data_IF_049612798600
#
_entry.id   IF_049612798600
#
_cell.length_a   1.000
_cell.length_b   1.000
_cell.length_c   1.000
_cell.angle_alpha   90.00
_cell.angle_beta   90.00
_cell.angle_gamma   90.00
#
_symmetry.space_group_name_H-M   'P 1'
#
loop_
_entity.id
_entity.type
_entity.pdbx_description
1 polymer ?
#
# COMPACT_ATOMS: atom_id res chain seq x y z
N UNK A 1 -16.09 -14.23 -7.97
CA UNK A 1 -14.86 -14.19 -7.49
C UNK A 1 -14.59 -15.03 -6.45
N UNK A 2 -13.62 -16.10 -6.38
CA UNK A 2 -13.25 -17.32 -5.21
C UNK A 2 -12.29 -16.21 -4.57
N UNK A 3 -12.91 -16.56 -3.10
CA UNK A 3 -12.43 -16.24 -1.73
C UNK A 3 -12.26 -17.48 -1.52
N UNK A 4 -11.48 -18.67 -1.52
CA UNK A 4 -10.69 -19.50 -1.41
C UNK A 4 -10.76 -20.03 0.45
N UNK A 5 -10.94 -20.81 0.63
CA UNK A 5 -11.09 -21.25 1.98
C UNK A 5 -9.58 -20.60 2.38
N UNK A 6 -9.17 -20.03 3.29
CA UNK A 6 -8.25 -20.30 4.27
C UNK A 6 -7.22 -18.80 3.90
N UNK A 7 -7.89 -17.45 4.56
CA UNK A 7 -7.08 -16.59 4.70
C UNK A 7 -5.67 -15.94 4.00
N UNK A 8 -4.93 -16.75 2.92
CA UNK A 8 -3.80 -16.45 2.50
C UNK A 8 -3.73 -14.89 1.57
N UNK A 9 -2.38 -14.35 1.19
CA UNK A 9 -2.10 -13.32 0.41
C UNK A 9 -2.27 -13.55 -0.64
N UNK A 10 -3.80 -12.77 -1.12
CA UNK A 10 -3.59 -13.18 -3.31
C UNK A 10 -2.16 -12.17 -3.55
N UNK A 11 -1.96 -12.55 -5.02
CA UNK A 11 -0.88 -12.25 -5.73
C UNK A 11 -0.98 -11.19 -5.99
N UNK A 12 -1.74 -10.26 -6.00
CA UNK A 12 -1.91 -8.83 -5.98
C UNK A 12 -1.95 -8.05 -4.87
N UNK A 13 -2.32 -8.81 -3.45
CA UNK A 13 -1.86 -7.89 -2.34
C UNK A 13 0.01 -8.23 -2.01
N UNK A 14 0.61 -9.03 -2.95
CA UNK A 14 2.16 -9.20 -2.30
C UNK A 14 2.50 -8.33 -3.89
N UNK A 15 1.94 -7.91 -4.63
CA UNK A 15 2.60 -6.95 -5.98
C UNK A 15 2.70 -5.64 -5.45
N UNK A 16 1.23 -5.43 -4.92
CA UNK A 16 1.47 -3.99 -4.10
C UNK A 16 2.08 -4.15 -2.51
N UNK A 17 2.61 -4.93 -2.20
CA UNK A 17 3.42 -4.87 -1.12
C UNK A 17 4.38 -4.50 -1.77
N UNK A 18 5.23 -5.42 -2.69
CA UNK A 18 6.50 -5.66 -3.52
C UNK A 18 6.61 -4.10 -3.82
N UNK A 19 6.01 -3.59 -4.45
CA UNK A 19 6.05 -1.95 -5.19
C UNK A 19 5.64 -0.99 -4.07
N UNK A 20 5.21 -0.95 -2.79
CA UNK A 20 5.27 -0.31 -1.76
C UNK A 20 6.84 -0.57 -1.14
N UNK A 21 7.62 -1.53 -1.01
CA UNK A 21 8.76 -1.33 0.17
C UNK A 21 9.15 -0.89 -0.91
N UNK A 22 10.01 -0.96 -2.60
CA UNK A 22 10.43 -0.45 -3.54
C UNK A 22 10.11 0.89 -3.18
N UNK A 23 9.51 1.83 -2.90
CA UNK A 23 8.87 2.94 -3.02
C UNK A 23 9.95 3.44 -1.47
N UNK A 24 9.49 2.77 -0.67
CA UNK A 24 10.07 3.15 0.92
C UNK A 24 11.72 2.84 0.91
N UNK A 25 12.03 2.55 -0.32
CA UNK A 25 13.63 2.87 -1.00
C UNK A 25 13.86 3.59 -1.83
N UNK A 26 13.14 4.60 -2.37
CA UNK A 26 13.49 5.65 -3.10
C UNK A 26 13.55 4.79 -4.46
N UNK A 27 13.17 3.49 -4.61
CA UNK A 27 13.41 2.97 -6.17
C UNK A 27 12.30 2.90 -7.01
N UNK A 28 11.54 2.96 -6.63
CA UNK A 28 9.88 3.23 -7.41
C UNK A 28 9.45 4.58 -6.69
N UNK A 29 9.16 5.15 -7.59
CA UNK A 29 8.24 6.63 -7.23
C UNK A 29 6.72 6.32 -6.81
N UNK A 30 6.04 6.93 -5.85
CA UNK A 30 4.66 7.11 -5.52
C UNK A 30 3.64 6.93 -6.48
N UNK A 31 2.67 6.80 -6.44
CA UNK A 31 1.49 6.61 -7.13
C UNK A 31 1.46 8.78 -7.44
N UNK A 32 1.23 9.19 -5.82
CA UNK A 32 0.91 10.55 -5.90
C UNK A 32 2.40 11.24 -6.45
N UNK A 33 3.08 11.34 -6.78
CA UNK A 33 4.60 11.60 -7.37
C UNK A 33 4.20 11.01 -9.13
N UNK A 34 3.83 10.21 -9.80
CA UNK A 34 3.49 10.01 -11.05
C UNK A 34 2.57 10.62 -11.07
N UNK A 35 1.41 10.90 -10.70
CA UNK A 35 0.46 12.03 -10.90
C UNK A 35 0.74 13.71 -11.28
N UNK A 36 1.38 13.53 -10.27
CA UNK A 36 2.24 15.41 -9.75
C UNK A 36 2.02 16.25 -11.25
N UNK A 37 1.35 17.04 -11.33
CA UNK A 37 1.29 17.90 -12.74
C UNK A 37 0.52 17.37 -14.27
N UNK A 38 0.29 16.29 -14.08
CA UNK A 38 -0.71 15.52 -15.18
C UNK A 38 -2.24 15.58 -14.86
N UNK A 39 -2.48 15.98 -16.06
CA UNK A 39 -4.02 16.06 -15.98
C UNK A 39 -4.61 15.03 -15.73
N UNK A 40 -5.63 14.78 -15.08
CA UNK A 40 -6.41 13.49 -14.85
C UNK A 40 -6.99 12.62 -15.96
N UNK A 41 -6.78 11.79 -15.73
CA UNK A 41 -7.74 10.81 -16.84
C UNK A 41 -8.55 9.75 -16.32
N UNK A 42 -10.09 10.19 -15.82
CA UNK A 42 -10.50 9.47 -15.08
C UNK A 42 -11.25 8.89 -15.74
N UNK A 43 -11.28 6.99 -15.51
CA UNK A 43 -12.57 6.32 -15.84
C UNK A 43 -12.84 5.44 -14.74
N UNK A 44 -14.50 5.25 -14.66
CA UNK A 44 -15.11 4.38 -13.61
C UNK A 44 -14.53 4.97 -12.21
N UNK A 45 -14.72 6.76 -12.04
CA UNK A 45 -14.37 7.18 -10.79
C UNK A 45 -12.58 6.98 -10.50
N UNK A 46 -11.73 6.09 -11.28
CA UNK A 46 -10.16 5.90 -10.89
C UNK A 46 -9.47 6.84 -11.76
N UNK A 47 -8.35 7.33 -11.28
CA UNK A 47 -7.79 8.04 -12.24
C UNK A 47 -6.57 7.41 -12.87
N UNK A 48 -6.46 7.29 -13.88
CA UNK A 48 -5.38 6.37 -14.20
C UNK A 48 -4.15 7.27 -15.31
N UNK A 49 -4.12 8.37 -14.83
CA UNK A 49 -3.01 9.61 -15.36
C UNK A 49 -1.83 9.31 -14.65
N UNK A 50 -0.49 8.98 -15.27
CA UNK A 50 0.91 9.02 -14.70
C UNK A 50 1.34 9.62 -15.89
N UNK A 51 2.64 10.10 -15.15
CA UNK A 51 3.47 11.26 -16.10
C UNK A 51 4.62 9.63 -16.87
N UNK A 52 4.29 9.61 -17.87
CA UNK A 52 5.10 8.42 -18.79
C UNK A 52 6.78 8.51 -19.38
N UNK A 53 7.13 10.15 -18.90
CA UNK A 53 8.21 10.57 -18.74
C UNK A 53 9.17 10.46 -17.65
N UNK A 54 8.77 10.10 -16.17
CA UNK A 54 8.95 9.94 -15.27
C UNK A 54 10.25 9.41 -15.42
N UNK A 55 11.35 10.25 -14.60
CA UNK A 55 12.57 9.30 -14.61
C UNK A 55 13.16 9.36 -12.90
N UNK A 56 12.94 7.54 -13.11
CA UNK A 56 13.68 7.04 -11.59
C UNK A 56 15.00 7.76 -11.29
N UNK A 57 14.37 8.94 -10.16
CA UNK A 57 15.73 9.60 -9.05
C UNK A 57 17.02 8.93 -9.05
N UNK A 58 16.51 7.44 -8.47
CA UNK A 58 17.69 6.47 -8.01
C UNK A 58 17.66 5.40 -8.30
N UNK A 59 18.26 4.90 -9.14
CA UNK A 59 18.65 3.41 -9.60
C UNK A 59 19.35 2.79 -8.83
N UNK A 60 18.77 1.28 -8.24
CA UNK A 60 19.49 0.32 -7.19
C UNK A 60 19.89 -0.50 -8.05
N UNK A 61 21.84 -0.54 -7.39
CA UNK A 61 22.76 -1.48 -7.98
C UNK A 61 22.60 -2.92 -7.15
N UNK A 62 21.79 -2.79 -6.18
CA UNK A 62 21.22 -4.05 -5.78
C UNK A 62 20.73 -5.40 -6.48
N UNK A 63 21.55 -6.69 -5.99
CA UNK A 63 20.94 -8.17 -7.01
C UNK A 63 19.37 -8.38 -6.50
N UNK A 64 18.58 -8.89 -7.27
CA UNK A 64 17.09 -8.98 -7.13
C UNK A 64 16.86 -9.94 -5.62
N UNK A 65 17.59 -10.95 -5.48
CA UNK A 65 18.26 -11.62 -4.13
C UNK A 65 18.27 -10.98 -2.89
N UNK A 66 19.11 -9.88 -2.92
CA UNK A 66 19.48 -8.66 -2.21
C UNK A 66 17.88 -8.56 -1.69
N UNK A 67 17.29 -7.84 -2.82
CA UNK A 67 16.27 -6.90 -2.48
C UNK A 67 14.63 -7.88 -1.75
N UNK A 68 15.08 -8.72 -2.00
CA UNK A 68 14.25 -10.06 -2.00
C UNK A 68 14.28 -10.28 -0.50
N UNK A 69 15.94 -10.18 -0.14
CA UNK A 69 15.84 -10.64 1.65
C UNK A 69 15.35 -9.18 1.92
N UNK A 70 15.70 -8.43 1.70
CA UNK A 70 15.57 -6.54 2.38
C UNK A 70 13.61 -6.61 2.67
N UNK A 71 13.21 -6.89 1.40
CA UNK A 71 11.53 -7.32 1.02
C UNK A 71 11.07 -8.11 3.04
N UNK A 72 11.70 -8.59 2.92
CA UNK A 72 10.87 -10.25 3.94
C UNK A 72 10.90 -9.23 4.95
N UNK A 73 12.36 -8.78 5.53
CA UNK A 73 13.12 -8.65 6.64
C UNK A 73 12.00 -6.93 6.96
N UNK A 74 12.04 -6.15 6.13
CA UNK A 74 11.22 -5.16 6.31
C UNK A 74 9.55 -5.42 6.79
N UNK A 75 9.32 -6.44 6.19
CA UNK A 75 7.14 -6.67 6.48
C UNK A 75 7.54 -7.83 7.58
N UNK A 76 8.71 -8.33 8.35
CA UNK A 76 8.48 -8.66 9.39
C UNK A 76 8.62 -7.88 10.96
N UNK A 77 9.02 -6.66 10.48
CA UNK A 77 9.47 -5.87 11.37
C UNK A 77 8.21 -4.22 11.07
N UNK A 78 7.33 -4.78 10.32
CA UNK A 78 6.60 -3.29 9.67
C UNK A 78 5.38 -3.54 10.97
N UNK A 79 4.98 -2.89 11.46
CA UNK A 79 3.88 -2.11 12.65
C UNK A 79 2.45 -2.73 12.25
N UNK A 80 1.86 -3.72 11.26
CA UNK A 80 0.93 -4.10 11.08
C UNK A 80 -0.53 -3.30 11.75
N UNK A 81 -0.35 -3.51 13.00
CA UNK A 81 -1.34 -2.61 14.06
C UNK A 81 -2.01 -1.64 14.19
N UNK A 82 -0.55 -0.79 13.25
CA UNK A 82 -0.84 0.71 13.74
C UNK A 82 -0.72 1.08 12.38
N UNK A 83 0.01 0.38 11.05
CA UNK A 83 -0.13 1.01 9.69
C UNK A 83 -0.41 0.77 8.93
N UNK A 84 -0.90 1.31 7.62
CA UNK A 84 -1.27 1.00 6.67
C UNK A 84 -0.13 0.85 5.25
N UNK A 85 -0.02 -0.38 4.59
CA UNK A 85 0.49 -0.13 3.30
C UNK A 85 0.12 0.50 2.30
N UNK A 86 0.38 1.60 2.05
CA UNK A 86 -0.13 3.17 1.03
C UNK A 86 0.92 3.29 0.03
N UNK A 87 0.45 2.34 -1.44
CA UNK A 87 1.13 2.78 -2.01
C UNK A 87 1.37 3.90 -2.99
N UNK A 88 0.00 4.35 -2.93
CA UNK A 88 -0.52 5.94 -2.92
C UNK A 88 0.44 6.47 -3.20
N UNK A 89 0.70 6.99 -1.53
CA UNK A 89 2.01 8.18 -1.03
C UNK A 89 3.35 7.62 -0.84
N UNK A 90 3.46 5.90 -0.68
CA UNK A 90 4.98 5.09 -1.12
C UNK A 90 5.78 5.07 0.76
N UNK A 91 4.76 5.23 1.38
CA UNK A 91 5.17 5.87 3.24
C UNK A 91 3.83 5.41 3.91
N UNK A 92 4.31 4.52 5.29
CA UNK A 92 3.30 3.52 5.96
C UNK A 92 2.32 4.68 6.86
N UNK A 93 1.10 4.83 6.65
CA UNK A 93 0.19 5.79 7.02
C UNK A 93 -0.17 5.43 8.20
N UNK A 94 -0.38 6.46 9.60
CA UNK A 94 -1.02 5.71 10.57
C UNK A 94 -2.49 5.35 10.34
N UNK A 95 -3.18 3.96 10.62
CA UNK A 95 -4.76 3.81 11.05
C UNK A 95 -5.31 4.92 12.00
N UNK A 96 -4.94 5.16 12.56
CA UNK A 96 -5.07 6.32 13.48
C UNK A 96 -5.27 7.54 12.39
N UNK A 97 -4.63 8.17 11.90
CA UNK A 97 -5.02 9.44 10.97
C UNK A 97 -6.39 9.17 9.78
N UNK A 98 -6.35 8.02 9.17
CA UNK A 98 -7.47 7.16 8.35
C UNK A 98 -8.84 7.42 9.22
N UNK A 99 -8.46 6.89 10.63
CA UNK A 99 -9.96 6.74 11.35
C UNK A 99 -10.72 7.91 11.75
N UNK A 100 -9.84 9.18 11.78
CA UNK A 100 -10.02 10.22 12.50
C UNK A 100 -10.12 11.40 11.64
N UNK A 101 -9.72 11.66 10.61
CA UNK A 101 -9.32 12.46 9.84
C UNK A 101 -8.43 13.89 10.14
N UNK A 102 -7.73 13.65 10.96
CA UNK A 102 -6.61 14.43 11.66
C UNK A 102 -5.54 15.43 10.21
N UNK A 103 -5.07 16.44 11.28
CA UNK A 103 -3.94 16.70 10.05
C UNK A 103 -2.52 15.76 10.35
N UNK A 104 -1.87 15.57 9.18
CA UNK A 104 -0.94 14.86 9.33
C UNK A 104 -1.31 13.75 7.92
N UNK A 105 -2.64 13.38 6.97
CA UNK A 105 -2.97 12.77 6.28
C UNK A 105 -2.36 13.95 4.65
N UNK A 106 -1.58 12.89 3.84
CA UNK A 106 -1.66 13.79 2.46
C UNK A 106 -3.08 13.91 1.63
N UNK A 107 -2.57 15.06 1.12
CA UNK A 107 -4.03 16.33 0.25
C UNK A 107 -4.50 15.02 -0.64
N UNK A 108 -3.73 13.91 -1.12
CA UNK A 108 -4.33 12.96 -2.24
C UNK A 108 -5.50 12.06 -1.93
N UNK A 109 -5.02 12.01 -0.26
CA UNK A 109 -6.24 10.88 0.72
C UNK A 109 -7.26 11.61 1.17
N UNK A 110 -7.13 13.19 1.27
CA UNK A 110 -8.08 13.72 1.82
C UNK A 110 -9.23 14.32 0.68
N UNK A 111 -8.48 14.38 -0.71
CA UNK A 111 -9.07 15.14 -1.99
C UNK A 111 -9.73 13.53 -2.50
N UNK A 112 -9.54 12.40 -2.26
CA UNK A 112 -9.84 11.10 -2.37
C UNK A 112 -11.75 11.17 -2.41
N UNK A 113 -12.63 10.86 -3.47
CA UNK A 113 -13.48 10.13 -3.07
C UNK A 113 -14.21 9.08 -2.61
N UNK A 114 -14.95 9.57 -1.00
CA UNK A 114 -15.04 8.94 -0.35
C UNK A 114 -14.74 9.23 1.22
N UNK A 115 -13.51 10.47 1.11
CA UNK A 115 -12.67 10.69 2.37
C UNK A 115 -14.30 12.25 2.54
N UNK A 116 -14.41 12.42 3.77
CA UNK A 116 -14.67 13.28 4.40
C UNK A 116 -16.67 13.44 4.36
N UNK A 117 -17.22 12.78 3.64
CA UNK A 117 -18.58 12.52 3.46
C UNK A 117 -19.02 11.48 4.23
N UNK A 118 -18.38 10.21 3.89
CA UNK A 118 -18.28 8.96 4.27
C UNK A 118 -17.52 8.77 4.76
N UNK A 119 -17.80 8.05 5.96
CA UNK A 119 -16.61 7.37 6.62
C UNK A 119 -15.76 6.45 5.50
N UNK A 120 -14.67 6.54 5.47
CA UNK A 120 -13.40 5.87 4.46
C UNK A 120 -13.58 4.11 5.03
N UNK A 121 -14.15 3.71 4.08
CA UNK A 121 -14.48 1.91 4.16
C UNK A 121 -13.17 0.93 3.91
N UNK A 122 -12.12 1.86 4.23
CA UNK A 122 -10.71 1.10 4.31
C UNK A 122 -11.30 0.01 6.07
N UNK A 123 -10.88 -1.09 5.76
CA UNK A 123 -11.01 -2.11 6.76
C UNK A 123 -9.98 -1.89 8.02
N UNK A 124 -9.68 -0.59 8.98
CA UNK A 124 -8.26 -0.89 9.55
C UNK A 124 -8.55 -1.34 10.73
N UNK A 125 -9.78 -2.39 10.87
CA UNK A 125 -9.81 -3.37 12.31
C UNK A 125 -8.99 -4.30 11.68
N UNK A 126 -8.63 -4.54 10.31
CA UNK A 126 -7.68 -5.79 9.85
C UNK A 126 -6.22 -5.91 10.06
N UNK A 127 -6.06 -6.85 10.51
CA UNK A 127 -4.49 -7.44 10.74
C UNK A 127 -3.63 -6.89 9.77
N UNK A 128 -4.01 -7.08 8.60
CA UNK A 128 -2.93 -6.25 7.59
C UNK A 128 -4.12 -5.50 6.82
N UNK A 129 -3.42 -4.33 6.53
CA UNK A 129 -4.38 -3.58 5.58
C UNK A 129 -3.35 -2.91 4.50
N UNK A 130 -3.88 -3.45 3.38
CA UNK A 130 -2.86 -2.99 2.06
C UNK A 130 -3.71 -2.03 1.47
N UNK A 131 -3.44 -0.83 0.92
CA UNK A 131 -4.55 0.08 0.39
C UNK A 131 -4.23 -0.09 -1.14
N UNK A 132 -5.53 -0.10 -1.81
CA UNK A 132 -5.64 -0.48 -3.42
C UNK A 132 -5.41 1.00 -4.15
N UNK A 133 -4.79 1.35 -4.43
CA UNK A 133 -4.23 2.82 -5.50
C UNK A 133 -4.83 2.87 -6.46
N UNK A 134 -6.19 2.50 -6.85
CA UNK A 134 -7.23 3.02 -7.38
C UNK A 134 -8.06 3.60 -6.60
N UNK A 135 -8.96 2.32 -5.67
CA UNK A 135 -10.16 2.26 -4.80
C UNK A 135 -9.42 2.71 -3.49
N UNK A 136 -8.97 3.91 -3.20
CA UNK A 136 -8.70 4.38 -2.14
C UNK A 136 -9.27 3.66 -0.60
N UNK A 137 -10.36 3.41 -0.83
CA UNK A 137 -11.52 2.87 0.45
C UNK A 137 -11.58 1.57 0.58
N UNK A 138 -10.52 0.45 -0.50
CA UNK A 138 -10.77 -0.85 -0.75
C UNK A 138 -9.21 -1.30 0.07
N UNK A 139 -9.49 -2.35 1.41
CA UNK A 139 -8.14 -3.50 1.50
C UNK A 139 -8.12 -4.35 0.39
N UNK A 140 -7.02 -4.27 -0.09
CA UNK A 140 -6.96 -5.61 -1.06
C UNK A 140 -7.00 -6.75 -0.46
N UNK A 141 -5.96 -7.01 1.06
CA UNK A 141 -5.77 -8.33 2.11
C UNK A 141 -6.70 -8.06 3.07
N UNK A 142 -8.25 -7.87 2.59
CA UNK A 142 -9.02 -8.28 3.67
C UNK A 142 -9.38 -9.26 4.22
N UNK A 143 -8.69 -10.32 4.02
CA UNK A 143 -9.01 -12.10 3.89
C UNK A 143 -8.08 -12.46 4.71
N UNK A 144 -6.67 -11.74 4.89
CA UNK A 144 -5.86 -12.39 5.75
C UNK A 144 -6.20 -12.34 6.89
N UNK A 145 -6.12 -13.59 7.58
CA UNK A 145 -5.57 -13.79 9.40
C UNK A 145 -4.73 -13.11 9.77
N UNK A 146 -5.00 -12.90 11.27
CA UNK A 146 -3.81 -13.28 11.99
C UNK A 146 -2.37 -14.32 12.25
N UNK A 147 -3.03 -15.34 12.03
CA UNK A 147 -2.38 -16.70 11.71
C UNK A 147 -1.73 -16.45 10.99
N UNK A 148 -2.21 -16.24 9.50
CA UNK A 148 -1.07 -16.30 8.58
C UNK A 148 -0.45 -14.88 8.40
N UNK A 149 -0.66 -14.31 8.92
CA UNK A 149 0.02 -12.83 9.40
C UNK A 149 1.65 -13.29 10.44
N UNK A 150 0.87 -14.29 11.23
CA UNK A 150 2.02 -14.68 12.70
C UNK A 150 2.73 -15.63 11.71
N UNK A 151 2.69 -16.89 10.87
CA UNK A 151 3.38 -17.36 9.68
C UNK A 151 4.66 -16.69 9.37
N UNK A 152 4.16 -15.54 8.27
CA UNK A 152 5.14 -14.79 7.68
C UNK A 152 6.17 -13.93 8.45
N UNK A 153 5.85 -13.47 9.43
CA UNK A 153 7.09 -13.03 10.61
C UNK A 153 7.81 -14.28 11.28
N UNK A 154 7.05 -15.80 11.35
CA UNK A 154 7.82 -16.40 11.98
C UNK A 154 8.83 -16.93 11.50
N UNK A 155 8.96 -17.35 10.26
CA UNK A 155 9.95 -17.91 9.06
C UNK A 155 11.46 -16.71 8.60
N UNK A 156 10.89 -15.65 9.37
CA UNK A 156 12.52 -14.86 9.13
C UNK A 156 12.68 -14.24 10.47
N UNK A 157 12.58 -14.89 12.08
CA UNK A 157 13.19 -15.13 12.85
C UNK A 157 14.08 -15.80 13.38
N UNK A 158 14.51 -16.74 12.25
CA UNK A 158 15.33 -17.22 12.23
C UNK A 158 16.29 -17.83 11.03
#
# INVERSE_FOLDING_TARGET
MNSGPGGHLNSYTIVLMAIFFLQTRNILPSIEELQAGIRQDIHNKWNFAFDRNYVVKEKSDKPVSELLLHFFRYYCKFPFDTHVVCPQVGYPIKKYYLKHGFGGLPDVLKKSPGFGKSKMKLELNKSLVVQDPFELARNVSASVSKSHLGKLRFIYKQ
#
